data_IF_401337225745
#
_entry.id   IF_401337225745
#
_cell.length_a   1.000
_cell.length_b   1.000
_cell.length_c   1.000
_cell.angle_alpha   90.00
_cell.angle_beta   90.00
_cell.angle_gamma   90.00
#
_symmetry.space_group_name_H-M   'P 1'
#
loop_
_entity.id
_entity.type
_entity.pdbx_description
1 polymer ?
#
# COMPACT_ATOMS: atom_id res chain seq x y z
N UNK A 1 5.35 -4.10 -8.17
CA UNK A 1 5.13 -4.52 -6.58
C UNK A 1 5.09 -3.40 -5.49
N UNK A 2 4.54 -3.15 -4.66
CA UNK A 2 3.95 -2.11 -4.06
C UNK A 2 5.30 -2.42 -3.12
N UNK A 3 5.62 -0.90 -2.66
CA UNK A 3 6.80 -1.10 -1.59
C UNK A 3 6.86 -0.64 -0.81
N UNK A 4 7.16 -1.34 0.28
CA UNK A 4 6.79 -1.37 1.53
C UNK A 4 8.03 -0.79 2.09
N UNK A 5 8.07 0.66 3.05
CA UNK A 5 9.18 1.32 3.50
C UNK A 5 8.68 1.51 5.24
N UNK A 6 9.27 0.97 6.54
CA UNK A 6 8.80 1.83 7.81
C UNK A 6 9.34 2.65 7.81
N UNK A 7 8.36 3.49 8.51
CA UNK A 7 8.65 4.56 9.15
C UNK A 7 8.66 4.36 10.87
N UNK A 8 9.98 4.85 11.13
CA UNK A 8 10.49 3.77 12.84
C UNK A 8 10.85 5.24 13.67
N UNK A 9 11.19 4.99 14.79
CA UNK A 9 11.71 5.59 15.39
C UNK A 9 11.65 4.94 17.20
N UNK A 10 12.00 5.70 18.17
CA UNK A 10 12.07 5.64 19.44
C UNK A 10 10.53 4.66 19.87
N UNK A 11 10.06 3.74 20.20
CA UNK A 11 9.42 2.99 20.66
C UNK A 11 7.67 2.51 19.26
N UNK A 12 8.10 3.23 17.80
CA UNK A 12 6.96 2.62 17.11
C UNK A 12 8.13 2.56 15.86
N UNK A 13 6.70 1.45 15.17
CA UNK A 13 7.00 1.11 13.81
C UNK A 13 6.16 1.03 12.80
N UNK A 14 5.67 1.71 11.60
CA UNK A 14 4.13 2.23 11.06
C UNK A 14 5.15 1.83 9.95
N UNK A 15 4.62 0.39 9.60
CA UNK A 15 4.32 -0.16 7.60
C UNK A 15 3.91 0.88 7.30
N UNK A 16 5.00 1.64 5.85
CA UNK A 16 4.19 2.25 5.24
C UNK A 16 3.96 1.94 3.51
N UNK A 17 3.46 2.14 3.15
CA UNK A 17 2.85 1.55 2.06
C UNK A 17 3.82 2.46 1.16
N UNK A 18 4.66 2.69 -0.23
CA UNK A 18 4.79 3.82 -1.18
C UNK A 18 3.98 3.93 -2.20
N UNK A 19 3.68 4.49 -2.97
CA UNK A 19 2.46 4.93 -3.53
C UNK A 19 2.91 5.71 -4.38
N UNK A 20 3.61 6.07 -5.57
CA UNK A 20 3.76 7.11 -6.85
C UNK A 20 2.82 7.43 -7.46
N UNK A 21 3.04 8.67 -7.52
CA UNK A 21 2.51 10.15 -8.74
C UNK A 21 2.27 9.08 -9.76
N UNK A 22 1.23 8.68 -10.20
CA UNK A 22 1.32 7.53 -11.74
C UNK A 22 2.19 8.75 -12.78
N UNK A 23 2.73 8.45 -14.02
CA UNK A 23 3.17 9.75 -14.94
C UNK A 23 2.18 9.73 -15.87
N UNK A 24 0.93 9.20 -15.81
CA UNK A 24 -0.18 9.30 -16.39
C UNK A 24 -0.76 10.88 -16.00
N UNK A 25 -1.13 10.98 -15.05
CA UNK A 25 -1.72 12.54 -14.38
C UNK A 25 -1.46 13.57 -15.54
N UNK A 26 -0.78 13.71 -16.91
CA UNK A 26 -0.11 14.83 -17.32
C UNK A 26 -0.67 14.37 -18.74
N UNK A 27 -0.76 12.79 -18.95
CA UNK A 27 -1.38 12.22 -20.37
C UNK A 27 -2.64 12.70 -21.11
N UNK A 28 -2.23 12.94 -22.27
CA UNK A 28 -3.59 13.54 -22.81
C UNK A 28 -3.68 12.65 -24.30
N UNK A 29 -2.73 12.57 -24.88
CA UNK A 29 -2.52 11.97 -25.73
C UNK A 29 -2.82 10.26 -25.79
N UNK A 30 -1.94 9.70 -24.63
CA UNK A 30 -2.44 8.28 -23.80
C UNK A 30 -3.22 7.85 -23.38
N UNK A 31 -3.92 9.10 -23.23
CA UNK A 31 -5.38 8.71 -22.11
C UNK A 31 -6.58 9.64 -22.76
N UNK A 32 -7.60 8.64 -23.26
CA UNK A 32 -8.54 9.51 -23.48
C UNK A 32 -9.68 9.85 -22.99
N UNK A 33 -9.90 9.61 -21.49
CA UNK A 33 -10.09 9.77 -20.20
C UNK A 33 -9.79 11.47 -19.94
N UNK A 34 -8.48 12.25 -20.49
CA UNK A 34 -8.18 13.05 -19.75
C UNK A 34 -8.30 14.19 -21.07
N UNK A 35 -8.99 13.97 -21.97
CA UNK A 35 -8.71 14.75 -23.54
C UNK A 35 -10.01 16.16 -22.60
N UNK A 36 -11.17 15.76 -21.71
CA UNK A 36 -11.46 17.00 -21.28
C UNK A 36 -10.68 17.91 -20.38
N UNK A 37 -9.29 18.06 -20.36
CA UNK A 37 -8.29 18.28 -19.63
C UNK A 37 -7.58 19.46 -20.94
N UNK A 38 -7.94 19.39 -22.32
CA UNK A 38 -7.06 20.19 -23.05
C UNK A 38 -8.06 21.20 -23.36
N UNK A 39 -6.71 22.57 -22.99
CA UNK A 39 -7.34 23.55 -23.50
C UNK A 39 -7.54 24.14 -24.52
N UNK A 40 -8.35 24.92 -24.88
CA UNK A 40 -8.26 25.57 -26.54
C UNK A 40 -7.29 26.57 -26.48
N UNK A 41 -6.51 26.80 -25.47
CA UNK A 41 -5.30 28.22 -25.56
C UNK A 41 -4.35 27.37 -25.83
N UNK A 42 -4.51 26.25 -26.13
CA UNK A 42 -3.28 24.99 -26.90
C UNK A 42 -2.87 25.10 -28.23
N UNK A 43 -1.68 25.36 -28.82
CA UNK A 43 -1.70 24.93 -29.65
C UNK A 43 -2.09 23.88 -30.54
N UNK A 44 -2.74 24.01 -31.79
CA UNK A 44 -3.32 23.23 -32.15
C UNK A 44 -3.13 21.38 -32.83
N UNK A 45 -3.45 20.53 -32.25
CA UNK A 45 -2.60 19.53 -32.32
C UNK A 45 -1.88 18.60 -30.80
N UNK A 46 -1.52 19.95 -30.18
CA UNK A 46 -0.41 20.01 -29.62
C UNK A 46 -1.51 18.64 -28.42
N UNK A 47 -2.62 18.74 -27.40
CA UNK A 47 -2.64 17.50 -27.03
C UNK A 47 -3.25 16.49 -27.51
N UNK A 48 -4.07 16.03 -28.35
CA UNK A 48 -3.81 14.85 -29.39
C UNK A 48 -1.86 14.25 -29.56
N UNK A 49 -1.19 14.96 -30.03
CA UNK A 49 0.01 14.72 -30.61
C UNK A 49 0.56 14.20 -29.44
N UNK A 50 0.70 15.01 -28.20
CA UNK A 50 2.00 15.25 -27.03
C UNK A 50 1.21 14.97 -25.46
N UNK A 51 1.72 14.41 -25.14
CA UNK A 51 1.26 14.40 -23.30
C UNK A 51 2.48 14.97 -22.26
N UNK A 52 2.09 15.07 -21.43
CA UNK A 52 2.68 16.01 -20.27
C UNK A 52 2.78 17.17 -19.77
N UNK A 53 1.42 17.87 -20.24
CA UNK A 53 1.23 19.31 -19.93
C UNK A 53 -0.54 19.27 -19.47
N UNK A 54 -0.11 20.26 -18.53
CA UNK A 54 -1.97 20.71 -18.21
C UNK A 54 -1.45 22.28 -17.96
N UNK A 55 -2.72 22.95 -18.84
CA UNK A 55 -2.91 24.19 -18.57
C UNK A 55 -4.13 24.90 -17.43
N UNK A 56 -3.49 25.51 -16.92
CA UNK A 56 -4.28 26.50 -15.95
C UNK A 56 -4.74 27.46 -16.05
N UNK A 57 -5.04 27.92 -17.04
CA UNK A 57 -5.11 29.32 -17.86
C UNK A 57 -6.53 29.22 -16.55
N UNK A 58 -7.60 28.37 -16.66
CA UNK A 58 -8.82 28.19 -16.46
C UNK A 58 -8.71 28.33 -14.74
N UNK A 59 -7.93 27.93 -13.95
CA UNK A 59 -7.90 28.45 -12.31
C UNK A 59 -6.60 29.63 -12.20
N UNK A 60 -5.97 30.22 -13.28
CA UNK A 60 -4.78 31.11 -12.90
C UNK A 60 -5.15 32.45 -13.34
N UNK A 61 -6.48 32.91 -13.87
CA UNK A 61 -7.43 33.82 -14.00
C UNK A 61 -6.80 34.09 -15.66
N UNK A 62 -6.58 32.97 -16.59
CA UNK A 62 -6.59 33.40 -17.82
C UNK A 62 -4.28 33.68 -17.60
N UNK A 63 -4.13 33.58 -17.11
CA UNK A 63 -2.18 33.31 -17.04
C UNK A 63 -2.02 31.98 -17.83
N UNK A 64 -1.40 32.07 -18.94
CA UNK A 64 -0.91 31.36 -19.73
C UNK A 64 0.30 29.98 -18.85
N UNK A 65 0.03 29.94 -17.52
CA UNK A 65 0.43 28.50 -16.78
C UNK A 65 0.61 27.05 -17.13
N UNK A 66 1.38 26.45 -16.82
CA UNK A 66 1.46 24.96 -17.36
C UNK A 66 2.00 24.29 -16.22
N UNK A 67 1.27 23.32 -15.69
CA UNK A 67 1.74 22.16 -15.20
C UNK A 67 2.43 21.21 -15.98
N UNK A 68 3.65 21.26 -15.01
CA UNK A 68 4.43 19.12 -15.74
C UNK A 68 5.18 18.88 -14.69
N UNK A 69 5.59 17.37 -15.17
CA UNK A 69 6.47 17.11 -13.77
C UNK A 69 8.08 17.76 -14.06
N UNK A 70 8.71 17.99 -13.43
CA UNK A 70 10.21 18.46 -13.23
C UNK A 70 10.77 17.91 -14.12
N UNK A 71 11.49 18.76 -14.95
CA UNK A 71 12.41 18.62 -16.43
C UNK A 71 11.20 18.07 -17.07
N UNK A 72 10.28 18.03 -17.46
CA UNK A 72 9.22 17.21 -17.89
C UNK A 72 8.73 16.13 -17.94
N UNK A 73 9.75 15.48 -16.77
CA UNK A 73 9.09 14.22 -16.14
C UNK A 73 8.26 13.86 -16.77
N UNK A 74 8.12 12.10 -17.59
CA UNK A 74 6.66 11.52 -17.78
C UNK A 74 6.02 12.21 -18.89
N UNK A 75 6.81 13.12 -19.82
CA UNK A 75 5.96 14.21 -20.61
C UNK A 75 6.52 13.00 -22.07
N UNK A 76 6.12 13.87 -23.49
CA UNK A 76 6.59 13.58 -24.60
C UNK A 76 8.21 14.16 -24.77
N UNK A 77 9.12 13.64 -25.35
CA UNK A 77 10.12 14.09 -25.92
C UNK A 77 10.34 15.35 -26.31
N UNK A 78 9.28 15.98 -27.21
CA UNK A 78 9.48 17.31 -27.90
C UNK A 78 9.27 18.58 -26.86
N UNK A 79 9.22 18.11 -25.35
CA UNK A 79 9.12 19.29 -24.22
C UNK A 79 10.53 19.23 -23.65
N UNK A 80 11.25 18.26 -23.60
CA UNK A 80 13.14 18.25 -23.59
C UNK A 80 13.89 18.64 -24.44
N UNK A 81 13.27 18.58 -26.14
CA UNK A 81 14.00 19.01 -27.25
C UNK A 81 14.12 20.64 -27.35
N UNK A 82 13.09 21.27 -27.20
CA UNK A 82 13.02 22.54 -27.18
C UNK A 82 13.82 23.35 -25.95
N UNK A 83 14.32 23.05 -25.37
CA UNK A 83 14.76 23.75 -24.34
C UNK A 83 16.27 22.76 -23.92
N UNK A 84 17.17 23.61 -23.78
CA UNK A 84 18.49 23.38 -23.16
C UNK A 84 18.55 23.09 -21.97
N UNK A 85 19.17 21.91 -21.52
CA UNK A 85 19.66 21.66 -19.89
C UNK A 85 18.60 20.88 -19.45
N UNK A 86 17.22 20.22 -19.98
CA UNK A 86 16.15 19.41 -19.30
C UNK A 86 16.46 17.68 -19.38
N UNK A 87 16.71 17.54 -18.36
CA UNK A 87 17.42 16.35 -17.89
C UNK A 87 16.01 15.08 -16.81
N UNK A 88 15.50 14.98 -17.98
CA UNK A 88 13.84 13.94 -17.00
C UNK A 88 14.45 12.90 -16.35
N UNK A 89 14.34 12.67 -14.82
CA UNK A 89 13.98 11.26 -14.85
C UNK A 89 13.08 10.51 -15.08
N UNK A 90 13.16 9.47 -16.04
CA UNK A 90 12.46 8.41 -16.15
C UNK A 90 12.66 7.34 -15.75
N UNK A 91 13.09 7.06 -14.54
CA UNK A 91 13.61 5.49 -14.42
C UNK A 91 12.14 5.04 -13.89
N UNK A 92 12.16 4.09 -13.95
CA UNK A 92 11.03 3.19 -13.48
C UNK A 92 11.33 2.32 -12.60
N UNK A 93 10.78 2.53 -11.30
CA UNK A 93 11.15 1.55 -10.45
C UNK A 93 11.72 2.71 -8.63
N UNK A 94 11.18 2.28 -7.44
CA UNK A 94 11.66 2.74 -6.50
C UNK A 94 13.43 2.70 -5.87
N UNK A 95 14.08 3.62 -6.02
CA UNK A 95 15.47 3.80 -5.60
C UNK A 95 15.38 5.03 -4.84
N UNK A 96 15.22 4.75 -3.50
CA UNK A 96 15.44 6.00 -2.32
C UNK A 96 16.55 7.00 -3.08
N UNK A 97 16.40 8.27 -3.37
CA UNK A 97 17.62 8.98 -3.98
C UNK A 97 17.30 9.29 -5.42
N UNK A 98 16.91 8.72 -6.03
CA UNK A 98 16.94 8.47 -7.55
C UNK A 98 15.61 8.67 -8.15
N UNK A 99 15.21 9.01 -7.10
CA UNK A 99 13.38 9.57 -7.86
C UNK A 99 13.38 10.78 -7.90
N UNK A 100 14.33 11.55 -8.31
CA UNK A 100 14.45 13.66 -8.52
C UNK A 100 13.42 14.24 -8.40
N UNK A 101 12.65 13.46 -9.55
CA UNK A 101 11.42 14.20 -10.51
C UNK A 101 9.74 13.52 -10.45
N UNK A 102 10.06 12.54 -9.99
CA UNK A 102 8.77 11.21 -9.24
C UNK A 102 8.45 11.96 -7.80
N UNK A 103 6.93 12.11 -7.93
CA UNK A 103 6.53 12.49 -6.68
C UNK A 103 5.93 10.81 -5.99
N UNK A 104 5.89 11.23 -4.63
CA UNK A 104 5.28 10.12 -4.27
C UNK A 104 5.01 10.33 -2.97
N UNK A 105 4.60 8.99 -1.94
CA UNK A 105 3.37 9.20 -0.92
C UNK A 105 3.75 7.92 -0.17
N UNK A 106 4.04 7.89 1.19
CA UNK A 106 4.16 6.72 2.31
C UNK A 106 2.74 6.59 3.23
N UNK A 107 2.18 5.58 3.15
CA UNK A 107 0.73 5.94 3.59
C UNK A 107 0.98 4.22 4.81
N UNK A 108 0.44 4.75 6.02
CA UNK A 108 -0.27 3.64 6.99
C UNK A 108 -1.64 3.18 6.08
N UNK A 109 -1.29 1.95 6.36
CA UNK A 109 -1.81 0.80 5.74
C UNK A 109 -3.24 0.65 6.70
N UNK A 110 -3.09 1.15 7.59
CA UNK A 110 -4.47 0.79 8.96
C UNK A 110 -5.27 2.02 9.18
N UNK A 111 -4.41 3.31 9.00
CA UNK A 111 -5.19 4.72 9.45
C UNK A 111 -5.35 5.32 7.77
N UNK A 112 -4.83 4.71 6.75
CA UNK A 112 -4.63 5.72 5.39
C UNK A 112 -4.07 7.01 5.73
N UNK A 113 -3.52 7.24 6.81
CA UNK A 113 -2.68 8.29 6.80
C UNK A 113 -1.53 8.35 6.53
N UNK A 114 -0.64 9.71 5.81
CA UNK A 114 0.15 9.78 5.04
C UNK A 114 1.33 9.80 5.97
N UNK A 115 2.65 9.07 5.77
CA UNK A 115 3.23 9.07 7.14
C UNK A 115 4.84 10.06 6.76
N UNK A 116 4.42 9.67 5.20
CA UNK A 116 5.74 10.83 4.69
C UNK A 116 5.51 11.13 3.10
N UNK A 117 5.71 12.29 2.29
CA UNK A 117 5.59 12.69 1.03
C UNK A 117 6.89 13.52 0.59
N UNK A 118 7.01 13.42 -0.54
CA UNK A 118 7.36 14.23 -1.49
C UNK A 118 6.85 14.61 -3.53
N UNK A 119 5.77 15.30 -2.81
CA UNK A 119 5.43 16.24 -4.05
C UNK A 119 6.45 16.97 -5.02
N UNK A 120 6.53 16.38 -6.17
CA UNK A 120 7.11 17.76 -7.05
C UNK A 120 6.18 18.19 -8.62
N UNK A 121 6.75 19.29 -8.83
CA UNK A 121 5.51 19.38 -9.79
C UNK A 121 6.57 20.71 -10.70
N UNK A 122 6.34 20.89 -11.61
CA UNK A 122 7.39 22.25 -12.34
C UNK A 122 6.10 23.08 -12.83
N UNK A 123 6.00 24.74 -12.76
CA UNK A 123 5.77 25.61 -13.39
C UNK A 123 6.22 26.16 -14.64
N UNK A 124 5.15 26.28 -15.56
CA UNK A 124 6.13 26.71 -17.22
C UNK A 124 4.63 27.97 -17.53
N UNK A 125 5.37 28.78 -18.35
CA UNK A 125 4.22 29.59 -19.18
C UNK A 125 4.19 29.20 -20.52
N UNK A 126 3.14 28.83 -21.15
CA UNK A 126 3.19 29.12 -22.56
C UNK A 126 3.25 29.87 -23.51
N UNK A 127 4.47 29.98 -23.49
CA UNK A 127 5.20 31.43 -24.63
C UNK A 127 4.79 31.63 -26.35
N UNK A 128 4.10 32.19 -26.70
CA UNK A 128 3.96 32.99 -27.88
C UNK A 128 5.02 33.75 -28.88
N UNK A 129 5.03 33.47 -30.04
CA UNK A 129 5.78 34.82 -30.46
C UNK A 129 5.12 35.84 -30.54
N UNK A 130 5.93 37.09 -30.38
CA UNK A 130 5.11 38.09 -30.39
C UNK A 130 6.12 39.00 -30.79
N UNK A 131 6.53 39.78 -31.89
CA UNK A 131 7.16 40.81 -32.70
C UNK A 131 7.46 41.90 -32.12
N UNK A 132 6.29 42.41 -31.12
CA UNK A 132 5.85 43.37 -30.61
C UNK A 132 6.91 43.68 -28.94
N UNK A 133 7.14 42.12 -28.72
CA UNK A 133 8.01 42.13 -27.41
C UNK A 133 8.92 41.85 -27.64
N UNK A 134 10.02 42.02 -27.35
CA UNK A 134 11.39 41.97 -27.69
C UNK A 134 11.55 40.58 -27.38
N UNK A 135 11.80 40.43 -25.84
CA UNK A 135 12.07 39.12 -25.08
C UNK A 135 11.22 37.95 -26.61
N UNK A 136 10.09 37.90 -26.31
CA UNK A 136 9.38 36.99 -27.22
C UNK A 136 9.58 37.24 -28.63
N UNK A 137 10.40 37.95 -29.51
CA UNK A 137 10.34 37.66 -30.64
C UNK A 137 11.61 37.02 -31.03
N UNK A 138 12.14 36.66 -29.82
CA UNK A 138 13.36 35.48 -30.22
C UNK A 138 12.93 34.30 -29.82
N UNK A 139 11.55 34.08 -29.38
CA UNK A 139 11.24 32.54 -30.24
C UNK A 139 11.26 32.22 -31.09
N UNK A 140 11.91 30.90 -31.36
CA UNK A 140 12.87 29.75 -32.85
C UNK A 140 11.40 29.13 -33.05
N UNK A 141 10.11 29.14 -32.14
CA UNK A 141 9.52 28.11 -32.85
C UNK A 141 7.87 28.87 -33.05
N UNK A 142 7.16 28.43 -34.45
CA UNK A 142 6.41 29.36 -34.95
C UNK A 142 4.81 29.10 -33.93
N UNK A 143 5.04 28.34 -33.28
CA UNK A 143 3.87 28.13 -32.39
C UNK A 143 3.55 28.30 -31.50
N UNK A 144 4.41 28.12 -30.64
CA UNK A 144 4.71 28.15 -29.10
C UNK A 144 5.99 27.48 -28.33
N UNK A 145 6.32 28.00 -27.25
CA UNK A 145 6.94 27.26 -26.22
C UNK A 145 7.15 27.03 -25.17
N UNK A 146 6.67 25.89 -24.28
CA UNK A 146 6.32 25.74 -23.01
C UNK A 146 7.58 26.16 -22.26
N UNK A 147 8.04 27.62 -21.55
CA UNK A 147 9.20 27.92 -21.19
C UNK A 147 9.06 27.57 -19.45
N UNK A 148 10.47 26.98 -18.42
CA UNK A 148 10.10 26.45 -17.77
C UNK A 148 10.44 27.71 -16.92
N UNK A 149 9.52 28.22 -15.96
CA UNK A 149 9.94 28.94 -14.89
C UNK A 149 10.54 28.57 -13.20
N UNK A 150 9.71 27.48 -12.92
CA UNK A 150 10.67 26.75 -11.61
C UNK A 150 9.86 25.37 -11.15
N UNK A 151 10.55 24.62 -10.47
CA UNK A 151 9.88 23.59 -10.12
C UNK A 151 10.53 22.96 -8.54
N UNK A 152 9.40 22.59 -7.92
CA UNK A 152 9.37 22.84 -6.29
C UNK A 152 9.33 21.11 -6.36
N UNK A 153 9.80 20.83 -4.57
CA UNK A 153 9.57 19.85 -4.35
C UNK A 153 9.02 20.08 -2.41
N UNK A 154 7.72 19.89 -2.43
CA UNK A 154 6.96 19.70 -1.15
C UNK A 154 7.71 18.88 -0.66
N UNK A 155 8.03 18.57 0.51
CA UNK A 155 8.50 16.98 1.59
C UNK A 155 7.35 17.09 2.55
N UNK A 156 6.57 16.19 2.95
CA UNK A 156 6.75 15.85 4.92
C UNK A 156 7.15 14.88 5.25
N UNK A 157 7.30 14.69 6.44
CA UNK A 157 8.10 13.67 7.06
C UNK A 157 7.38 13.83 8.34
N UNK A 158 6.42 13.03 9.06
CA UNK A 158 6.01 12.76 10.79
C UNK A 158 6.87 13.18 11.42
N UNK A 159 7.19 14.03 12.14
CA UNK A 159 7.79 13.90 13.30
C UNK A 159 7.35 12.93 14.67
N UNK A 160 8.57 12.45 15.38
CA UNK A 160 8.41 11.61 16.68
C UNK A 160 7.04 11.22 17.48
N UNK A 161 6.78 12.47 17.78
CA UNK A 161 5.37 12.71 18.47
C UNK A 161 4.15 12.38 17.60
N UNK A 162 4.06 12.62 17.13
CA UNK A 162 2.86 12.72 15.86
C UNK A 162 2.92 11.13 15.25
N UNK A 163 4.43 10.58 14.62
CA UNK A 163 4.71 9.20 14.41
C UNK A 163 4.29 8.47 15.44
N UNK A 164 4.23 8.51 17.07
CA UNK A 164 3.71 7.89 17.80
C UNK A 164 2.38 7.95 18.30
N UNK A 165 2.32 8.85 18.16
CA UNK A 165 0.08 9.23 18.34
C UNK A 165 -0.10 7.65 17.06
N UNK A 166 0.25 8.04 15.93
CA UNK A 166 -0.60 7.53 14.98
C UNK A 166 -0.69 5.82 15.16
N UNK A 167 1.06 5.25 15.40
CA UNK A 167 1.38 4.20 15.88
C UNK A 167 0.43 3.33 17.19
N UNK A 168 0.28 4.26 18.11
CA UNK A 168 -1.03 3.50 19.37
C UNK A 168 -2.03 3.49 18.72
N UNK A 169 -2.64 4.84 17.63
CA UNK A 169 -3.91 5.07 17.31
C UNK A 169 -4.63 3.44 16.62
N UNK A 170 -3.38 3.37 15.41
CA UNK A 170 -3.76 2.72 14.21
C UNK A 170 -3.04 1.11 14.56
N UNK A 171 -1.48 1.17 14.36
CA UNK A 171 -1.09 -0.29 14.45
C UNK A 171 -0.84 -0.72 15.86
N UNK A 172 -0.64 -0.44 16.97
CA UNK A 172 -0.50 -1.31 17.87
C UNK A 172 -1.87 -1.82 18.72
N UNK A 173 -3.17 -1.28 18.39
CA UNK A 173 -4.23 -2.01 18.96
C UNK A 173 -4.36 -2.87 17.92
N UNK A 174 -4.06 -3.41 16.57
CA UNK A 174 -3.53 -4.03 15.63
C UNK A 174 -2.86 -6.02 16.47
N UNK A 175 -1.93 -4.88 16.63
CA UNK A 175 -1.19 -6.22 17.47
C UNK A 175 -1.52 -6.59 18.56
N UNK A 176 -1.74 -6.02 19.31
CA UNK A 176 -2.29 -6.33 20.53
C UNK A 176 -4.25 -7.34 20.38
N UNK A 177 -4.59 -7.03 19.49
CA UNK A 177 -5.53 -7.94 19.36
C UNK A 177 -5.20 -9.43 18.55
N UNK A 178 -4.48 -9.01 17.47
CA UNK A 178 -3.68 -10.64 16.90
C UNK A 178 -3.55 -11.20 17.88
N UNK A 179 -1.93 -10.43 18.56
CA UNK A 179 -1.71 -11.37 20.06
C UNK A 179 -2.49 -12.27 20.50
N UNK A 180 -3.75 -11.59 21.33
CA UNK A 180 -4.86 -12.25 22.36
C UNK A 180 -5.40 -13.22 20.90
N UNK A 181 -5.96 -13.02 19.66
CA UNK A 181 -6.10 -13.82 19.09
C UNK A 181 -5.15 -15.07 19.35
N UNK A 182 -3.99 -14.85 19.08
CA UNK A 182 -3.56 -16.24 18.89
C UNK A 182 -3.28 -16.88 20.30
N UNK A 183 -3.01 -16.34 21.19
CA UNK A 183 -3.43 -16.88 22.65
C UNK A 183 -4.15 -17.42 23.15
N UNK A 184 -5.04 -16.91 22.68
CA UNK A 184 -6.77 -17.78 22.56
C UNK A 184 -6.61 -19.06 21.49
N UNK A 185 -6.01 -19.13 20.71
CA UNK A 185 -6.02 -20.39 20.00
C UNK A 185 -5.62 -21.33 20.50
N UNK A 186 -3.88 -20.83 21.01
CA UNK A 186 -3.10 -21.56 21.69
C UNK A 186 -3.67 -21.97 23.08
N UNK A 187 -4.04 -21.33 23.54
CA UNK A 187 -5.09 -22.01 24.78
C UNK A 187 -6.20 -22.86 25.02
N UNK A 188 -6.77 -22.84 23.42
CA UNK A 188 -8.04 -23.60 23.51
C UNK A 188 -7.49 -24.92 22.46
N UNK A 189 -6.42 -25.30 22.20
CA UNK A 189 -6.11 -25.94 21.37
C UNK A 189 -5.04 -26.74 22.41
N UNK A 190 -4.61 -26.15 23.44
CA UNK A 190 -4.02 -26.91 24.66
C UNK A 190 -4.98 -27.74 25.40
N UNK A 191 -5.92 -26.98 26.11
CA UNK A 191 -7.41 -27.58 26.11
C UNK A 191 -7.68 -28.82 25.36
N UNK A 192 -8.31 -29.13 24.04
CA UNK A 192 -8.27 -30.02 23.69
C UNK A 192 -7.54 -30.66 23.64
N UNK A 193 -5.94 -31.19 23.29
CA UNK A 193 -4.76 -31.88 23.31
C UNK A 193 -5.12 -32.87 24.62
N UNK A 194 -5.16 -31.98 26.27
CA UNK A 194 -5.58 -32.47 27.32
C UNK A 194 -6.74 -33.82 26.79
N UNK A 195 -7.63 -33.14 26.45
CA UNK A 195 -9.21 -34.10 26.53
C UNK A 195 -9.28 -34.96 25.80
N UNK A 196 -8.10 -35.18 24.59
CA UNK A 196 -7.42 -35.86 23.89
C UNK A 196 -7.37 -37.25 25.10
N UNK A 197 -5.90 -36.68 25.43
CA UNK A 197 -5.04 -37.25 25.97
C UNK A 197 -5.85 -38.45 27.10
N UNK A 198 -6.39 -37.46 27.98
CA UNK A 198 -7.54 -38.03 29.10
C UNK A 198 -8.56 -39.12 28.28
N UNK A 199 -9.38 -39.33 27.70
CA UNK A 199 -10.13 -39.49 26.83
C UNK A 199 -9.12 -41.14 26.28
N UNK A 200 -8.01 -40.99 24.98
CA UNK A 200 -7.13 -41.71 25.34
C UNK A 200 -6.79 -42.87 26.00
N UNK A 201 -6.86 -42.28 27.53
CA UNK A 201 -5.81 -43.17 28.87
C UNK A 201 -7.35 -43.31 29.35
N UNK A 202 -8.79 -43.14 29.32
CA UNK A 202 -9.71 -43.93 29.37
C UNK A 202 -9.96 -45.25 28.95
N UNK A 203 -9.85 -44.75 27.54
CA UNK A 203 -10.44 -45.61 26.63
C UNK A 203 -9.16 -47.29 26.84
N UNK A 204 -8.08 -47.17 27.20
CA UNK A 204 -7.01 -47.78 27.22
C UNK A 204 -7.20 -48.71 29.05
N UNK A 205 -7.48 -47.76 29.59
CA UNK A 205 -8.24 -48.41 31.19
C UNK A 205 -9.36 -49.07 30.60
N UNK A 206 -10.54 -49.03 30.02
CA UNK A 206 -10.97 -49.77 30.10
C UNK A 206 -11.44 -51.01 28.92
N UNK A 207 -10.26 -51.19 27.80
CA UNK A 207 -9.57 -52.32 27.90
C UNK A 207 -8.75 -53.59 28.40
N UNK A 208 -7.96 -52.72 29.30
CA UNK A 208 -7.33 -53.38 30.27
C UNK A 208 -8.13 -54.16 31.67
N UNK A 209 -9.30 -53.61 31.90
CA UNK A 209 -10.13 -54.06 32.94
C UNK A 209 -10.81 -55.65 32.15
N UNK A 210 -10.04 -56.53 32.25
CA UNK A 210 -10.52 -58.18 32.52
C UNK A 210 -11.89 -58.39 32.87
N UNK A 211 -12.74 -59.01 31.74
CA UNK A 211 -14.07 -59.53 31.75
C UNK A 211 -14.11 -60.33 32.75
N UNK A 212 -15.01 -59.89 33.99
CA UNK A 212 -14.63 -60.91 35.10
C UNK A 212 -16.37 -62.14 34.54
N UNK A 213 -15.67 -63.03 33.99
CA UNK A 213 -16.04 -64.01 33.59
C UNK A 213 -16.61 -64.97 34.73
N UNK A 214 -17.58 -65.12 35.55
CA UNK A 214 -17.78 -66.13 36.30
C UNK A 214 -19.17 -66.90 35.72
N UNK A 215 -18.20 -67.99 35.38
CA UNK A 215 -19.36 -69.32 34.89
C UNK A 215 -18.98 -70.21 36.29
N UNK A 216 -19.96 -70.13 37.40
CA UNK A 216 -20.00 -71.22 38.12
C UNK A 216 -21.48 -71.60 37.25
N UNK A 217 -20.60 -73.07 36.71
CA UNK A 217 -21.37 -74.02 36.25
C UNK A 217 -21.70 -75.28 37.66
N UNK A 218 -22.90 -75.06 38.32
CA UNK A 218 -23.35 -76.13 39.09
C UNK A 218 -23.75 -77.47 38.58
N UNK A 219 -22.48 -78.50 39.14
CA UNK A 219 -22.34 -79.94 39.20
C UNK A 219 -24.22 -80.57 39.23
N UNK A 220 -24.25 -81.18 38.24
CA UNK A 220 -25.94 -81.64 38.67
C UNK A 220 -25.96 -83.03 39.10
N UNK A 221 -24.66 -83.76 40.15
CA UNK A 221 -24.69 -85.06 40.75
C UNK A 221 -23.78 -84.86 42.41
N UNK A 222 -24.94 -84.59 43.09
CA UNK A 222 -24.65 -85.33 44.36
C UNK A 222 -26.02 -85.35 45.08
N UNK A 223 -26.43 -86.94 44.52
CA UNK A 223 -27.31 -87.70 45.69
C UNK A 223 -26.35 -88.29 46.23
N UNK A 224 -27.04 -88.85 47.74
CA UNK A 224 -26.64 -89.36 48.82
C UNK A 224 -27.47 -89.02 50.65
N UNK A 225 -28.34 -88.86 51.01
CA UNK A 225 -29.07 -89.66 51.63
C UNK A 225 -28.61 -89.97 53.11
N UNK A 226 -29.63 -89.12 53.93
CA UNK A 226 -29.91 -89.86 55.37
C UNK A 226 -29.41 -90.10 56.48
N UNK A 227 -29.89 -88.98 57.72
CA UNK A 227 -30.09 -89.23 58.68
C UNK A 227 -31.20 -88.57 59.40
N UNK A 228 -32.24 -89.60 59.75
CA UNK A 228 -33.39 -88.85 60.73
C UNK A 228 -33.04 -89.80 61.90
N UNK A 229 -33.21 -88.68 63.05
CA UNK A 229 -34.36 -89.04 63.97
C UNK A 229 -33.36 -89.56 65.57
N UNK A 230 -33.85 -89.48 66.79
CA UNK A 230 -33.45 -89.58 68.22
C UNK A 230 -32.58 -89.22 69.21
N UNK A 231 -32.79 -87.92 70.02
CA UNK A 231 -34.18 -88.35 70.99
C UNK A 231 -34.12 -86.64 71.10
#
# INVERSE_FOLDING_TARGET
GDVTVNLEGDGYKIPSVVWYGPPDVFWTKSRQEHRCFCSPNLPEGWCENYDGLHMMDQCQMGAPAVATGPHFSGGSSRWTDDIEGMEPDNTPGFEWGKAEHTSFNGYDLNSGAITFNSKKIQINFLVKRDDRIGFMSEVKNEDAVVWPIFWSNETMKLDDETARSLYEASVKPMKIGTSLQYTMFALGGFLILIAIVEHFRTQRRQVDSPEKSESVVEDPFKTTDDKSVSL
#
